data_IF_038499191946
#
_entry.id   IF_038499191946
#
_cell.length_a   1.000
_cell.length_b   1.000
_cell.length_c   1.000
_cell.angle_alpha   90.00
_cell.angle_beta   90.00
_cell.angle_gamma   90.00
#
_symmetry.space_group_name_H-M   'P 1'
#
loop_
_entity.id
_entity.type
_entity.pdbx_description
1 polymer ?
#
# COMPACT_ATOMS: atom_id res chain seq x y z
N UNK A 1 21.49 0.05 25.13
CA UNK A 1 19.50 0.25 25.29
C UNK A 1 19.98 -1.24 24.05
N UNK A 2 18.60 -1.98 23.99
CA UNK A 2 18.09 -2.36 22.78
C UNK A 2 16.56 -1.42 22.17
N UNK A 3 17.43 -0.91 20.86
CA UNK A 3 16.58 -0.24 20.18
C UNK A 3 15.17 -0.70 20.15
N UNK A 4 14.47 -0.29 19.82
CA UNK A 4 12.94 -0.98 20.35
C UNK A 4 12.81 -0.71 18.24
N UNK A 5 11.95 -1.57 17.39
CA UNK A 5 11.85 -1.23 16.44
C UNK A 5 10.73 -0.14 16.59
N UNK A 6 10.73 0.98 15.40
CA UNK A 6 9.66 1.72 15.29
C UNK A 6 8.59 1.49 14.43
N UNK A 7 7.27 1.13 14.81
CA UNK A 7 6.37 0.64 14.00
C UNK A 7 5.19 2.17 13.94
N UNK A 8 4.27 2.11 12.96
CA UNK A 8 3.22 3.16 13.08
C UNK A 8 2.56 3.44 14.44
N UNK A 9 2.62 2.45 15.64
CA UNK A 9 1.90 2.97 16.72
C UNK A 9 2.88 3.62 17.97
N UNK A 10 4.40 3.68 17.62
CA UNK A 10 5.32 4.11 17.87
C UNK A 10 6.02 5.25 17.18
N UNK A 11 5.75 5.81 16.59
CA UNK A 11 6.40 6.65 15.88
C UNK A 11 6.36 8.12 16.29
N UNK A 12 6.89 9.40 16.08
CA UNK A 12 6.53 10.04 16.09
C UNK A 12 5.56 10.88 15.20
N UNK A 13 4.38 11.75 15.66
CA UNK A 13 3.33 12.37 14.35
C UNK A 13 3.79 12.35 12.84
N UNK A 14 5.15 13.51 13.21
CA UNK A 14 5.51 13.88 11.99
C UNK A 14 5.96 12.65 10.79
N UNK A 15 6.61 11.79 11.23
CA UNK A 15 6.82 10.43 10.59
C UNK A 15 5.89 9.45 10.37
N UNK A 16 4.78 9.44 11.55
CA UNK A 16 3.43 8.89 10.93
C UNK A 16 2.75 9.38 10.03
N UNK A 17 2.69 10.83 9.83
CA UNK A 17 2.25 11.33 8.74
C UNK A 17 2.67 11.93 7.84
N UNK A 18 3.94 11.40 7.73
CA UNK A 18 4.56 11.24 6.21
C UNK A 18 4.73 10.22 5.28
N UNK A 19 4.98 8.68 6.14
CA UNK A 19 4.18 7.82 5.49
C UNK A 19 3.25 7.21 5.39
N UNK A 20 2.20 7.86 6.09
CA UNK A 20 0.56 7.73 6.14
C UNK A 20 0.17 8.23 4.52
N UNK A 21 0.87 9.82 4.55
CA UNK A 21 0.16 10.40 3.20
C UNK A 21 1.07 9.80 2.32
N UNK A 22 2.27 9.36 2.26
CA UNK A 22 2.93 8.71 1.20
C UNK A 22 2.27 7.25 0.71
N UNK A 23 1.87 6.36 1.44
CA UNK A 23 1.03 5.21 1.33
C UNK A 23 -0.18 5.51 0.49
N UNK A 24 -0.57 6.22 1.33
CA UNK A 24 -2.08 6.74 0.91
C UNK A 24 -2.03 7.44 -0.39
N UNK A 25 -1.18 8.30 -0.66
CA UNK A 25 -0.84 8.68 -1.98
C UNK A 25 -0.82 7.66 -3.08
N UNK A 26 -0.32 6.35 -2.94
CA UNK A 26 0.26 5.52 -3.71
C UNK A 26 -0.86 4.68 -4.15
N UNK A 27 -1.01 3.83 -2.56
CA UNK A 27 -2.58 2.75 -2.96
C UNK A 27 -3.44 3.89 -3.46
N UNK A 28 -3.80 4.92 -3.18
CA UNK A 28 -5.21 5.42 -4.39
C UNK A 28 -4.61 5.58 -5.74
N UNK A 29 -3.54 6.05 -6.29
CA UNK A 29 -3.10 6.29 -7.34
C UNK A 29 -3.38 4.89 -8.14
N UNK A 30 -2.63 3.87 -7.63
CA UNK A 30 -2.65 2.87 -7.86
C UNK A 30 -4.15 1.77 -8.19
N UNK A 31 -4.88 1.85 -7.54
CA UNK A 31 -6.46 1.41 -7.38
C UNK A 31 -7.07 1.99 -8.11
N UNK A 32 -7.12 3.77 -8.51
CA UNK A 32 -7.76 4.11 -9.55
C UNK A 32 -7.47 3.60 -10.84
N UNK A 33 -6.00 3.84 -10.93
CA UNK A 33 -5.29 3.05 -12.42
C UNK A 33 -6.28 1.34 -12.52
N UNK A 34 -6.20 0.65 -11.57
CA UNK A 34 -6.55 -0.73 -11.77
C UNK A 34 -8.12 -0.96 -12.39
N UNK A 35 -8.81 0.53 -11.46
CA UNK A 35 -9.96 0.57 -11.93
C UNK A 35 -10.21 1.03 -13.20
N UNK A 36 -9.81 1.81 -13.84
CA UNK A 36 -8.78 2.53 -15.23
C UNK A 36 -8.87 1.47 -16.40
N UNK A 37 -8.08 0.57 -16.16
CA UNK A 37 -8.01 -0.18 -16.63
C UNK A 37 -9.08 -1.28 -17.01
N UNK A 38 -9.58 -1.88 -15.87
CA UNK A 38 -10.78 -2.42 -15.26
C UNK A 38 -12.18 -2.53 -16.63
N UNK A 39 -12.21 -0.83 -16.67
CA UNK A 39 -13.56 -0.19 -17.24
C UNK A 39 -12.56 -0.10 -18.66
N UNK A 40 -11.42 0.03 -18.92
CA UNK A 40 -11.13 0.75 -20.58
C UNK A 40 -11.33 -0.58 -21.48
N UNK A 41 -11.46 -1.81 -21.10
CA UNK A 41 -12.36 -3.02 -21.85
C UNK A 41 -13.98 -2.76 -22.22
N UNK A 42 -14.69 -2.53 -21.50
CA UNK A 42 -15.86 -2.31 -21.45
C UNK A 42 -16.73 -1.21 -22.33
N UNK A 43 -17.40 -1.90 -23.20
CA UNK A 43 -17.95 -1.56 -24.12
C UNK A 43 -19.56 -1.00 -23.59
N UNK A 44 -20.19 -1.56 -22.56
CA UNK A 44 -21.53 -1.07 -21.99
C UNK A 44 -21.77 -0.78 -20.49
N UNK A 45 -23.06 0.48 -20.11
CA UNK A 45 -22.91 0.16 -18.88
C UNK A 45 -23.20 -0.59 -18.06
N UNK A 46 -23.58 -1.26 -18.46
CA UNK A 46 -24.22 -3.03 -17.55
C UNK A 46 -22.73 -3.64 -17.34
N UNK A 47 -21.61 -3.41 -18.38
CA UNK A 47 -20.49 -3.78 -18.08
C UNK A 47 -18.97 -2.71 -17.06
N UNK A 48 -19.95 -1.94 -16.87
CA UNK A 48 -18.84 -1.06 -16.31
C UNK A 48 -19.31 -0.84 -14.65
N UNK A 49 -20.79 -1.35 -14.76
CA UNK A 49 -21.74 -1.07 -13.05
C UNK A 49 -20.62 -2.79 -12.58
N UNK A 50 -20.98 -3.89 -13.19
CA UNK A 50 -19.73 -4.81 -12.79
C UNK A 50 -18.46 -4.67 -12.34
N UNK A 51 -17.32 -3.87 -13.02
CA UNK A 51 -16.21 -3.24 -12.71
C UNK A 51 -16.30 -2.51 -11.92
N UNK A 52 -17.73 -1.82 -11.03
CA UNK A 52 -17.64 -0.85 -9.80
C UNK A 52 -17.20 -1.73 -8.36
N UNK A 53 -16.57 -1.50 -7.56
CA UNK A 53 -15.63 -2.40 -6.77
C UNK A 53 -14.69 -1.68 -6.36
N UNK A 54 -14.35 -2.36 -4.67
CA UNK A 54 -12.77 -1.94 -4.49
C UNK A 54 -11.84 -2.77 -5.15
N UNK A 55 -10.52 -1.98 -5.84
CA UNK A 55 -9.62 -2.44 -6.19
C UNK A 55 -8.37 -2.26 -5.22
N UNK A 56 -7.48 -3.20 -5.04
CA UNK A 56 -6.23 -3.21 -4.02
C UNK A 56 -5.24 -3.94 -5.03
N UNK A 57 -4.01 -3.08 -5.13
CA UNK A 57 -2.56 -3.22 -5.56
C UNK A 57 -2.21 -3.54 -4.26
N UNK A 58 -0.76 -3.66 -4.71
CA UNK A 58 0.59 -4.24 -3.76
C UNK A 58 0.71 -2.86 -3.25
N UNK A 59 0.14 -1.86 -3.38
CA UNK A 59 0.97 -0.47 -2.55
C UNK A 59 -0.57 -0.49 -1.16
N UNK A 60 -1.52 -0.42 -1.68
CA UNK A 60 -2.38 -0.95 -1.02
C UNK A 60 -2.49 -2.00 0.52
N UNK A 61 -1.87 -3.22 -0.40
CA UNK A 61 -1.24 -4.05 0.76
C UNK A 61 -0.45 -3.66 1.64
N UNK A 62 0.76 -3.18 1.31
CA UNK A 62 2.10 -2.77 1.98
C UNK A 62 1.17 -1.57 2.97
N UNK A 63 0.36 -0.69 2.68
CA UNK A 63 -0.37 -0.06 3.19
C UNK A 63 -1.07 -0.42 4.75
N UNK A 64 -1.79 -1.35 4.43
CA UNK A 64 -2.48 -1.95 5.41
C UNK A 64 -1.83 -2.60 6.41
N UNK A 65 -0.46 -3.57 5.97
CA UNK A 65 0.47 -4.06 6.82
C UNK A 65 0.79 -2.87 7.54
N UNK A 66 1.34 -1.89 6.86
CA UNK A 66 2.34 -1.07 7.66
C UNK A 66 1.04 -0.62 9.09
N UNK A 67 0.02 -0.09 8.29
CA UNK A 67 -1.38 0.19 9.72
C UNK A 67 -1.87 -0.74 10.72
N UNK A 68 -1.19 -1.56 10.28
CA UNK A 68 -1.61 -3.24 11.53
C UNK A 68 -0.48 -3.29 12.00
N UNK A 69 0.14 -2.82 12.24
CA UNK A 69 2.08 -2.80 12.84
C UNK A 69 2.45 -4.19 12.71
N UNK A 70 2.50 -4.76 11.60
CA UNK A 70 2.87 -5.70 10.45
C UNK A 70 4.18 -5.65 10.19
N UNK A 71 4.79 -4.35 9.68
CA UNK A 71 5.85 -3.48 9.27
C UNK A 71 6.41 -2.93 9.80
N UNK A 72 7.71 -3.03 10.33
CA UNK A 72 8.47 -1.58 10.85
C UNK A 72 8.50 -0.64 10.39
N UNK A 73 8.99 0.83 10.38
CA UNK A 73 8.96 2.18 9.59
C UNK A 73 10.32 1.81 8.95
N UNK A 74 10.92 1.01 9.45
CA UNK A 74 12.56 1.04 8.89
C UNK A 74 12.26 -0.12 7.43
N UNK A 75 11.07 -0.91 6.97
CA UNK A 75 10.97 -1.66 6.10
C UNK A 75 10.46 -1.10 5.14
N UNK A 76 9.39 -0.26 5.40
CA UNK A 76 8.62 0.75 5.01
C UNK A 76 9.39 1.75 4.10
N UNK A 77 10.58 2.13 4.79
CA UNK A 77 10.98 3.90 4.36
C UNK A 77 11.78 3.18 3.07
N UNK A 78 12.40 2.21 2.77
CA UNK A 78 13.17 1.94 1.68
C UNK A 78 12.19 1.50 0.28
N UNK A 79 10.87 1.42 0.64
CA UNK A 79 9.69 0.72 -0.82
C UNK A 79 9.45 2.20 -1.11
N UNK A 80 9.24 3.03 -0.18
CA UNK A 80 8.40 4.82 -0.62
C UNK A 80 9.24 4.89 -1.61
N UNK A 81 10.80 4.57 -1.58
CA UNK A 81 11.33 4.96 -2.72
C UNK A 81 11.37 4.51 -4.57
N UNK A 82 10.90 3.08 -4.33
CA UNK A 82 10.38 2.58 -5.50
C UNK A 82 9.61 2.99 -6.35
N UNK A 83 9.66 3.30 -7.92
CA UNK A 83 8.56 3.42 -8.29
C UNK A 83 7.19 2.89 -8.77
N UNK A 84 7.57 1.61 -8.76
CA UNK A 84 6.28 0.01 -8.74
C UNK A 84 6.91 -0.80 -7.59
N UNK A 85 5.61 -1.66 -7.34
CA UNK A 85 5.89 -2.72 -6.08
C UNK A 85 5.15 -3.47 -6.74
N UNK A 86 5.84 -4.53 -6.71
CA UNK A 86 4.28 -6.17 -7.24
C UNK A 86 3.89 -6.69 -5.80
N UNK A 87 2.96 -7.42 -5.94
CA UNK A 87 2.82 -8.53 -5.01
C UNK A 87 3.69 -9.28 -4.31
N UNK A 88 4.03 -10.39 -5.28
CA UNK A 88 5.20 -10.40 -4.69
C UNK A 88 6.22 -10.48 -3.74
N UNK A 89 6.84 -9.23 -4.27
CA UNK A 89 7.63 -8.48 -2.87
C UNK A 89 6.67 -7.68 -1.51
N UNK A 90 5.59 -7.63 -1.85
CA UNK A 90 5.03 -7.35 -0.57
C UNK A 90 5.25 -8.13 0.10
N UNK A 91 4.38 -9.59 -0.49
CA UNK A 91 4.21 -10.56 0.23
C UNK A 91 5.70 -10.97 0.82
N UNK A 92 6.86 -11.15 0.47
CA UNK A 92 8.03 -11.49 1.07
C UNK A 92 8.45 -10.48 2.13
N UNK A 93 8.25 -9.11 1.65
CA UNK A 93 8.33 -8.44 3.05
C UNK A 93 7.66 -8.48 4.20
N UNK A 94 6.36 -8.68 3.79
CA UNK A 94 5.32 -9.01 5.23
C UNK A 94 5.82 -10.01 5.91
N UNK A 95 6.29 -11.00 4.85
CA UNK A 95 6.94 -12.70 5.59
C UNK A 95 8.42 -12.38 6.49
N UNK A 96 9.21 -11.66 5.74
CA UNK A 96 10.44 -11.53 6.55
C UNK A 96 10.57 -10.94 7.88
N UNK A 97 9.21 -10.01 8.18
CA UNK A 97 8.97 -9.09 9.72
C UNK A 97 8.30 -9.96 10.35
N UNK A 98 7.58 -11.02 9.92
CA UNK A 98 6.58 -12.17 10.74
C UNK A 98 7.40 -12.90 11.37
#
# INVERSE_FOLDING_TARGET
MKTSLAYASNCSDSLYSFIYKALQQRSGAENESLYQQAISACRTPKQKKKMAGYYAGPWQMLFNAWCYNRLPNIAVLPVLAQQCLSFLQCEELIADWH
#
